data_IF_554644764965
#
_entry.id   IF_554644764965
#
_cell.length_a   1.000
_cell.length_b   1.000
_cell.length_c   1.000
_cell.angle_alpha   90.00
_cell.angle_beta   90.00
_cell.angle_gamma   90.00
#
_symmetry.space_group_name_H-M   'P 1'
#
loop_
_entity.id
_entity.type
_entity.pdbx_description
1 polymer ?
#
# COMPACT_ATOMS: atom_id res chain seq x y z
N UNK A 1 -9.92 -4.36 7.33
CA UNK A 1 -10.42 -5.05 5.87
C UNK A 1 -8.70 -5.23 5.71
N UNK A 2 -8.42 -5.56 4.59
CA UNK A 2 -6.63 -5.96 4.35
C UNK A 2 -6.57 -5.52 2.79
N UNK A 3 -5.63 -4.31 2.35
CA UNK A 3 -5.58 -4.18 1.26
C UNK A 3 -3.84 -4.11 1.02
N UNK A 4 -3.83 -4.71 0.00
CA UNK A 4 -2.63 -4.61 -0.91
C UNK A 4 -2.62 -3.15 -2.01
N UNK A 5 -1.75 -2.30 -1.40
CA UNK A 5 -1.09 -1.36 -2.42
C UNK A 5 0.05 -1.76 -3.22
N UNK A 6 0.08 -1.04 -4.36
CA UNK A 6 0.79 -1.41 -5.41
C UNK A 6 1.16 0.16 -5.80
N UNK A 7 2.64 0.71 -5.47
CA UNK A 7 2.59 1.88 -5.84
C UNK A 7 3.22 2.27 -6.61
N UNK A 8 3.54 2.37 -8.33
CA UNK A 8 4.27 2.54 -9.22
C UNK A 8 5.38 3.71 -9.45
N UNK A 9 6.59 3.43 -9.52
CA UNK A 9 7.58 5.31 -8.75
C UNK A 9 7.45 5.72 -9.89
N UNK A 10 7.12 6.98 -10.13
CA UNK A 10 7.26 7.95 -11.59
C UNK A 10 8.95 7.32 -11.78
N UNK A 11 9.19 7.66 -13.17
CA UNK A 11 10.72 7.79 -13.57
C UNK A 11 11.75 8.35 -12.62
N UNK A 12 13.10 7.89 -12.08
CA UNK A 12 13.65 8.69 -11.37
C UNK A 12 12.86 9.01 -9.93
N UNK A 13 11.93 8.74 -9.43
CA UNK A 13 11.67 9.17 -8.44
C UNK A 13 11.72 8.65 -6.67
N UNK A 14 12.51 7.23 -6.88
CA UNK A 14 12.81 6.64 -6.14
C UNK A 14 13.92 7.37 -4.91
N UNK A 15 15.06 8.01 -5.45
CA UNK A 15 16.00 9.06 -4.43
C UNK A 15 15.13 9.83 -3.61
N UNK A 16 13.91 10.24 -4.27
CA UNK A 16 12.58 11.74 -3.83
C UNK A 16 12.18 11.20 -2.95
N UNK A 17 10.91 9.77 -3.09
CA UNK A 17 10.37 8.83 -2.58
C UNK A 17 11.43 8.79 -1.41
N UNK A 18 11.99 8.45 -0.72
CA UNK A 18 12.97 7.32 0.34
C UNK A 18 13.40 8.80 1.06
N UNK A 19 13.65 9.71 0.35
CA UNK A 19 14.42 11.36 1.48
C UNK A 19 12.79 11.47 1.51
N UNK A 20 12.03 11.93 1.55
CA UNK A 20 10.15 12.66 1.98
C UNK A 20 10.26 11.20 3.17
N UNK A 21 10.16 9.97 2.69
CA UNK A 21 9.78 8.93 4.20
C UNK A 21 10.93 9.31 5.26
N UNK A 22 12.27 9.51 4.89
CA UNK A 22 13.08 9.10 5.94
C UNK A 22 12.73 10.63 6.65
N UNK A 23 12.71 11.99 6.50
CA UNK A 23 12.38 12.67 6.67
C UNK A 23 10.96 13.22 7.21
N UNK A 24 10.41 13.06 6.80
CA UNK A 24 8.41 12.85 7.18
C UNK A 24 7.94 11.77 7.78
N UNK A 25 8.46 10.54 7.68
CA UNK A 25 7.47 9.32 7.84
C UNK A 25 6.71 9.30 6.50
N UNK A 26 6.06 8.09 6.95
CA UNK A 26 4.88 7.23 6.13
C UNK A 26 3.51 8.15 5.78
N UNK A 27 3.55 9.31 6.95
CA UNK A 27 2.28 10.27 6.39
C UNK A 27 0.99 9.34 6.85
N UNK A 28 0.43 8.70 8.01
CA UNK A 28 -0.44 7.34 7.80
C UNK A 28 -1.54 8.35 8.27
N UNK A 29 -2.46 8.43 8.13
CA UNK A 29 -3.67 9.13 9.02
C UNK A 29 -3.84 8.07 9.91
N UNK A 30 -4.55 8.35 10.99
CA UNK A 30 -5.29 7.45 12.16
C UNK A 30 -6.27 7.26 11.63
N UNK A 31 -5.92 5.52 12.16
CA UNK A 31 -7.04 4.56 11.62
C UNK A 31 -6.40 3.56 10.23
N UNK A 32 -5.37 4.10 9.95
CA UNK A 32 -4.73 3.43 8.54
C UNK A 32 -3.61 2.73 9.29
N UNK A 33 -3.55 1.59 8.94
CA UNK A 33 -2.68 0.97 9.88
C UNK A 33 -1.49 0.43 9.00
N UNK A 34 0.05 0.19 9.17
CA UNK A 34 1.01 -0.33 8.03
C UNK A 34 0.95 -1.38 8.58
N UNK A 35 1.58 -2.92 7.85
CA UNK A 35 1.48 -3.68 8.10
C UNK A 35 2.92 -4.35 7.96
N UNK A 36 3.08 -4.23 6.55
CA UNK A 36 4.59 -4.59 6.02
C UNK A 36 4.60 -3.88 4.40
N UNK A 37 5.97 -4.16 3.77
CA UNK A 37 6.18 -3.29 2.61
C UNK A 37 7.47 -4.69 1.70
N UNK A 38 7.58 -4.34 0.81
CA UNK A 38 8.22 -4.80 -0.17
C UNK A 38 8.64 -3.97 -1.08
N UNK A 39 9.88 -4.46 -1.34
CA UNK A 39 10.26 -2.99 -2.99
C UNK A 39 10.45 -3.86 -3.66
N UNK A 40 10.69 -3.63 -5.28
CA UNK A 40 11.42 -4.79 -6.10
C UNK A 40 12.77 -4.03 -6.13
N UNK A 41 13.35 -5.02 -6.59
CA UNK A 41 15.52 -4.87 -7.22
C UNK A 41 15.63 -3.68 -7.52
N UNK A 42 14.84 -3.39 -8.38
CA UNK A 42 15.04 -2.28 -9.31
C UNK A 42 14.49 -0.79 -8.59
N UNK A 43 13.70 -0.95 -7.83
CA UNK A 43 12.96 0.40 -6.96
C UNK A 43 11.93 1.01 -7.92
N UNK A 44 11.37 -0.19 -8.35
CA UNK A 44 10.20 0.82 -9.96
C UNK A 44 8.85 0.48 -8.88
N UNK A 45 8.87 -0.39 -8.32
CA UNK A 45 7.61 -0.52 -7.47
C UNK A 45 7.92 -1.51 -6.13
N UNK A 46 6.80 -0.53 -5.24
CA UNK A 46 6.64 -1.33 -3.73
C UNK A 46 5.06 -1.89 -3.60
N UNK A 47 5.42 -2.84 -2.92
CA UNK A 47 3.90 -3.76 -2.25
C UNK A 47 4.08 -3.46 -1.07
N UNK A 48 2.68 -2.38 -0.90
CA UNK A 48 2.28 -2.20 0.70
C UNK A 48 1.52 -2.84 1.53
N UNK A 49 1.65 -3.58 2.28
CA UNK A 49 -0.11 -4.46 2.83
C UNK A 49 -0.51 -3.09 3.82
N UNK A 50 -1.61 -2.86 3.60
CA UNK A 50 -2.51 -2.15 4.97
C UNK A 50 -3.27 -2.59 5.45
N UNK A 51 -3.99 -2.34 6.48
CA UNK A 51 -5.20 -2.57 7.23
C UNK A 51 -6.23 -0.72 7.44
N UNK A 52 -7.33 -1.14 7.22
CA UNK A 52 -8.19 0.19 7.88
C UNK A 52 -9.83 -0.49 7.66
N UNK A 53 -10.99 0.10 8.12
CA UNK A 53 -11.57 0.17 8.20
C UNK A 53 -12.74 0.46 7.63
N UNK A 54 -11.95 1.99 7.00
CA UNK A 54 -12.17 3.44 6.33
C UNK A 54 -11.36 2.99 4.52
N UNK A 55 -12.29 2.88 3.63
CA UNK A 55 -10.92 3.04 2.70
C UNK A 55 -11.03 4.54 2.10
N UNK A 56 -11.72 5.57 2.40
CA UNK A 56 -10.99 7.03 2.15
C UNK A 56 -9.92 7.13 2.78
N UNK A 57 -9.56 6.61 4.29
CA UNK A 57 -8.41 6.77 4.59
C UNK A 57 -7.28 6.77 3.64
N UNK A 58 -7.29 5.63 3.04
CA UNK A 58 -6.27 4.95 2.15
C UNK A 58 -5.99 6.25 0.83
N UNK A 59 -7.58 6.63 0.33
CA UNK A 59 -7.26 7.53 -0.93
C UNK A 59 -6.76 8.97 -0.46
N UNK A 60 -6.92 9.50 0.96
CA UNK A 60 -6.31 10.60 1.95
C UNK A 60 -4.69 10.51 1.28
N UNK A 61 -4.15 9.24 2.49
CA UNK A 61 -3.04 8.62 1.95
C UNK A 61 -2.28 8.81 1.07
N UNK A 62 -3.39 7.99 0.07
CA UNK A 62 -2.75 8.49 -1.38
C UNK A 62 -1.71 9.77 -2.10
N UNK A 63 -3.15 11.06 -2.01
CA UNK A 63 -2.98 12.36 -1.82
C UNK A 63 -1.75 12.57 -1.75
N UNK A 64 -1.11 12.61 -0.28
CA UNK A 64 0.36 12.82 0.20
C UNK A 64 1.31 12.12 -0.93
N UNK A 65 1.28 11.46 -1.73
CA UNK A 65 2.21 10.97 -2.73
C UNK A 65 1.99 10.25 -4.32
N UNK A 66 1.00 10.99 -3.96
CA UNK A 66 0.37 11.00 -5.59
C UNK A 66 1.64 11.67 -6.99
N UNK A 67 2.12 12.58 -6.06
CA UNK A 67 3.23 13.13 -7.15
C UNK A 67 4.38 12.70 -7.79
N UNK A 68 4.58 11.30 -6.90
CA UNK A 68 5.64 10.88 -6.91
C UNK A 68 5.68 9.59 -7.79
N UNK A 69 4.10 9.10 -7.46
CA UNK A 69 3.89 7.40 -7.88
C UNK A 69 2.58 7.52 -8.04
N UNK A 70 2.26 6.25 -9.01
CA UNK A 70 0.71 5.79 -9.42
C UNK A 70 0.57 4.81 -8.65
N UNK A 71 -0.88 4.52 -8.21
CA UNK A 71 -1.17 3.52 -6.91
C UNK A 71 -2.04 2.61 -7.78
N UNK A 72 -2.03 1.42 -6.93
CA UNK A 72 -2.84 0.73 -7.29
C UNK A 72 -3.67 0.04 -5.61
N UNK A 73 -4.82 -0.19 -5.84
CA UNK A 73 -5.13 -0.54 -4.37
C UNK A 73 -6.04 -1.76 -4.17
N UNK A 74 -6.24 -3.13 -4.18
CA UNK A 74 -6.11 -4.06 -3.91
C UNK A 74 -7.04 -4.29 -2.65
N UNK A 75 -8.11 -4.73 -2.82
CA UNK A 75 -8.43 -5.42 -1.61
C UNK A 75 -8.23 -7.47 -1.03
N UNK A 76 -8.17 -7.59 -0.07
CA UNK A 76 -7.13 -8.73 -0.64
C UNK A 76 -7.49 -9.41 1.21
N UNK A 77 -7.55 -10.96 0.97
CA UNK A 77 -7.76 -11.83 2.74
C UNK A 77 -5.93 -12.58 2.33
N UNK A 78 -6.10 -13.22 3.51
CA UNK A 78 -5.45 -14.29 3.92
C UNK A 78 -5.30 -15.48 2.87
N UNK A 79 -4.12 -16.43 2.39
CA UNK A 79 -4.53 -17.22 1.90
C UNK A 79 -4.87 -18.40 3.19
N UNK A 80 -5.02 -18.44 3.87
CA UNK A 80 -5.61 -19.00 4.88
C UNK A 80 -7.20 -18.99 4.88
N UNK A 81 -7.52 -17.51 5.18
CA UNK A 81 -9.24 -17.29 4.94
C UNK A 81 -9.74 -17.67 3.79
N UNK A 82 -9.04 -17.19 2.65
CA UNK A 82 -9.30 -17.95 1.26
C UNK A 82 -9.54 -19.23 1.52
N UNK A 83 -8.90 -19.77 1.82
CA UNK A 83 -8.71 -21.35 1.85
C UNK A 83 -10.10 -21.85 2.54
N UNK A 84 -10.30 -21.46 3.54
CA UNK A 84 -11.75 -21.61 4.14
C UNK A 84 -12.77 -20.80 3.48
N UNK A 85 -13.01 -19.92 2.82
CA UNK A 85 -13.92 -19.23 2.10
C UNK A 85 -14.24 -20.12 1.08
N UNK A 86 -13.56 -21.08 0.68
CA UNK A 86 -13.69 -21.11 -0.83
C UNK A 86 -13.95 -22.56 -0.73
N UNK A 87 -14.42 -23.02 0.17
CA UNK A 87 -15.07 -24.19 0.29
C UNK A 87 -16.22 -23.74 0.37
N UNK A 88 -17.29 -23.22 0.71
CA UNK A 88 -18.65 -22.38 0.76
C UNK A 88 -19.15 -22.33 -0.54
N UNK A 89 -18.13 -21.84 -1.65
CA UNK A 89 -18.61 -21.48 -2.82
C UNK A 89 -18.55 -23.20 -3.62
N UNK A 90 -18.79 -24.07 -3.01
CA UNK A 90 -18.91 -25.53 -4.33
C UNK A 90 -20.28 -25.40 -3.98
#
# INVERSE_FOLDING_TARGET
MLYMIIEHFNAGAAPEIYRRARDEGRQLPAGLDYIDSWVDLEYVRCFQLMRTDDRTLIDRWIEVWDDLARFEVIPVRTSADAARNITTLD
#
